data_IF_703426184208
#
_entry.id   IF_703426184208
#
_cell.length_a   1.000
_cell.length_b   1.000
_cell.length_c   1.000
_cell.angle_alpha   90.00
_cell.angle_beta   90.00
_cell.angle_gamma   90.00
#
_symmetry.space_group_name_H-M   'P 1'
#
loop_
_entity.id
_entity.type
_entity.pdbx_description
1 polymer ?
#
# COMPACT_ATOMS: atom_id res chain seq x y z
N UNK A 1 -6.58 -18.62 3.95
CA UNK A 1 -5.73 -18.72 2.70
C UNK A 1 -5.52 -17.28 3.03
N UNK A 2 -4.97 -16.70 3.59
CA UNK A 2 -4.62 -15.28 3.56
C UNK A 2 -3.04 -14.90 3.90
N UNK A 3 -2.28 -15.82 3.89
CA UNK A 3 -0.98 -15.73 4.45
C UNK A 3 0.30 -15.25 2.80
N UNK A 4 -1.08 -15.01 2.08
CA UNK A 4 -0.12 -14.65 0.48
C UNK A 4 -0.05 -12.79 0.65
N UNK A 5 -1.02 -12.39 1.49
CA UNK A 5 -1.28 -10.94 1.90
C UNK A 5 -0.88 -10.02 2.53
N UNK A 6 -0.19 -9.40 1.43
CA UNK A 6 1.12 -7.66 2.21
C UNK A 6 -0.14 -6.76 2.16
N UNK A 7 -0.41 -5.90 3.04
CA UNK A 7 -0.51 -5.18 2.97
C UNK A 7 0.49 -3.53 3.50
N UNK A 8 0.85 -2.70 2.53
CA UNK A 8 1.51 -1.88 2.65
C UNK A 8 0.78 -0.69 3.74
N UNK A 9 1.33 -0.19 4.19
CA UNK A 9 1.07 1.48 4.92
C UNK A 9 2.15 2.38 4.97
N UNK A 10 1.74 3.51 5.49
CA UNK A 10 2.81 4.30 5.97
C UNK A 10 2.25 5.75 5.01
N UNK A 11 2.57 6.92 5.82
CA UNK A 11 2.42 8.24 5.38
C UNK A 11 2.01 8.63 3.98
N UNK A 12 1.55 9.79 3.68
CA UNK A 12 1.68 10.35 2.36
C UNK A 12 2.78 10.79 2.08
N UNK A 13 3.25 10.80 1.16
CA UNK A 13 4.96 11.66 0.82
C UNK A 13 6.20 10.52 1.34
N UNK A 14 5.49 9.12 1.86
CA UNK A 14 6.92 8.41 2.08
C UNK A 14 7.65 7.63 1.55
N UNK A 15 7.35 8.12 -0.23
CA UNK A 15 7.00 7.05 -1.15
C UNK A 15 6.65 5.93 -1.74
N UNK A 16 5.66 4.90 -1.20
CA UNK A 16 5.08 4.01 -1.32
C UNK A 16 4.82 3.74 -3.21
N UNK A 17 4.04 4.63 -3.44
CA UNK A 17 3.36 4.64 -4.88
C UNK A 17 5.11 4.09 -6.03
N UNK A 18 6.34 5.19 -5.53
CA UNK A 18 7.51 5.26 -5.98
C UNK A 18 8.13 3.69 -5.85
N UNK A 19 7.96 3.11 -4.53
CA UNK A 19 8.45 1.64 -4.22
C UNK A 19 7.71 0.34 -5.12
N UNK A 20 6.06 0.73 -5.16
CA UNK A 20 5.44 -0.09 -6.09
C UNK A 20 5.83 0.21 -7.65
N UNK A 21 6.34 1.09 -8.34
CA UNK A 21 6.52 1.72 -9.81
C UNK A 21 8.12 0.77 -9.68
N UNK A 22 8.68 0.78 -8.91
CA UNK A 22 9.76 0.27 -8.90
C UNK A 22 9.91 -1.08 -8.96
N UNK A 23 9.03 -1.73 -7.93
CA UNK A 23 8.56 -3.63 -7.98
C UNK A 23 8.32 -3.47 -9.33
N UNK A 24 7.56 -3.13 -9.74
CA UNK A 24 7.24 -3.53 -11.07
C UNK A 24 7.87 -3.18 -12.57
N UNK A 25 8.67 -2.59 -12.18
CA UNK A 25 10.26 -2.81 -12.91
C UNK A 25 11.34 -3.77 -13.10
N UNK A 26 11.03 -4.08 -11.81
CA UNK A 26 12.41 -5.15 -11.68
C UNK A 26 12.26 -6.73 -11.53
N UNK A 27 13.08 -7.80 -11.63
CA UNK A 27 12.31 -9.11 -11.60
C UNK A 27 12.61 -8.94 -9.92
N UNK A 28 11.05 -10.03 -9.39
CA UNK A 28 11.22 -10.17 -7.83
C UNK A 28 11.95 -11.95 -8.34
N UNK A 29 13.52 -11.93 -8.34
CA UNK A 29 14.09 -13.16 -8.00
C UNK A 29 14.22 -13.21 -6.47
N UNK A 30 14.26 -14.75 -5.97
CA UNK A 30 14.46 -14.49 -4.76
C UNK A 30 13.28 -15.13 -3.73
N UNK A 31 11.93 -14.35 -4.57
CA UNK A 31 11.13 -14.73 -3.91
C UNK A 31 10.36 -15.73 -3.77
N UNK A 32 10.16 -16.73 -2.47
CA UNK A 32 9.44 -17.69 -2.27
C UNK A 32 7.68 -18.24 -3.24
N UNK A 33 7.65 -17.03 -3.54
CA UNK A 33 6.27 -17.09 -4.70
C UNK A 33 6.19 -15.97 -5.77
N UNK A 34 5.22 -15.98 -6.45
CA UNK A 34 5.30 -15.05 -7.55
C UNK A 34 4.36 -13.95 -6.84
N UNK A 35 4.62 -12.40 -7.26
CA UNK A 35 4.55 -11.27 -6.46
C UNK A 35 3.39 -10.30 -7.56
N UNK A 36 2.45 -10.30 -7.41
CA UNK A 36 1.46 -9.57 -7.91
C UNK A 36 1.07 -8.14 -7.03
N UNK A 37 1.03 -7.14 -7.42
CA UNK A 37 0.66 -5.78 -6.66
C UNK A 37 -1.18 -5.77 -7.29
N UNK A 38 -1.73 -5.72 -6.43
CA UNK A 38 -2.80 -5.38 -6.64
C UNK A 38 -3.46 -4.07 -6.96
N UNK A 39 -4.31 -3.91 -7.81
CA UNK A 39 -4.59 -2.22 -8.68
C UNK A 39 -5.79 -1.92 -7.84
N UNK A 40 -5.35 -0.80 -7.42
CA UNK A 40 -6.30 0.43 -6.45
C UNK A 40 -7.61 1.08 -7.63
N UNK A 41 -8.71 0.38 -6.88
CA UNK A 41 -10.14 1.49 -7.95
C UNK A 41 -10.39 3.01 -7.29
N UNK A 42 -9.73 4.05 -7.41
CA UNK A 42 -10.04 5.24 -6.56
C UNK A 42 -10.50 6.10 -7.39
N UNK A 43 -11.65 7.05 -6.75
CA UNK A 43 -12.35 8.14 -6.87
C UNK A 43 -11.65 9.34 -7.36
N UNK A 44 -11.13 9.45 -8.23
CA UNK A 44 -10.05 10.42 -8.84
C UNK A 44 -9.76 10.28 -10.05
N UNK A 45 -10.09 11.15 -11.00
CA UNK A 45 -9.36 11.33 -12.22
C UNK A 45 -7.97 10.05 -12.67
N UNK A 46 -7.81 9.48 -13.70
CA UNK A 46 -6.60 8.68 -14.50
C UNK A 46 -5.61 10.18 -14.64
N UNK A 47 -5.32 11.07 -13.86
CA UNK A 47 -4.35 12.22 -13.98
C UNK A 47 -2.79 11.21 -14.31
N UNK A 48 -2.27 11.63 -14.82
CA UNK A 48 -0.95 11.28 -14.68
C UNK A 48 0.30 10.96 -13.36
N UNK A 49 -0.64 10.16 -12.64
CA UNK A 49 -0.24 9.82 -11.21
C UNK A 49 1.25 8.98 -11.36
N UNK A 50 1.83 8.93 -10.48
CA UNK A 50 2.80 7.11 -10.60
C UNK A 50 2.08 6.16 -10.01
N UNK A 51 1.06 5.98 -9.81
CA UNK A 51 0.11 4.67 -9.64
C UNK A 51 -0.69 4.44 -10.70
N UNK A 52 -0.86 3.41 -11.68
CA UNK A 52 -1.31 2.86 -12.40
C UNK A 52 -3.00 2.42 -12.00
N UNK A 53 -4.18 3.06 -11.82
CA UNK A 53 -5.43 3.06 -10.52
C UNK A 53 -6.39 3.06 -11.72
N UNK A 54 -7.41 2.02 -11.17
CA UNK A 54 -8.99 2.25 -12.14
C UNK A 54 -9.80 3.49 -11.25
N UNK A 55 -9.65 4.90 -12.05
CA UNK A 55 -9.84 5.72 -11.73
C UNK A 55 -11.75 4.79 -12.29
N UNK A 56 -12.48 5.63 -11.04
CA UNK A 56 -14.33 5.52 -10.89
C UNK A 56 -15.00 6.98 -10.66
N UNK A 57 -16.00 7.10 -10.98
CA UNK A 57 -16.88 8.30 -9.84
C UNK A 57 -17.66 7.44 -9.07
N UNK A 58 -17.98 8.54 -8.44
CA UNK A 58 -18.62 7.72 -7.19
C UNK A 58 -19.35 7.46 -7.01
N UNK A 59 -20.53 7.24 -8.42
CA UNK A 59 -21.29 6.48 -8.56
C UNK A 59 -21.05 5.28 -8.81
N UNK A 60 -20.31 5.35 -9.73
CA UNK A 60 -19.37 4.05 -10.06
C UNK A 60 -18.75 3.33 -9.11
N UNK A 61 -18.26 3.82 -7.99
CA UNK A 61 -17.74 3.14 -7.01
C UNK A 61 -18.72 2.79 -6.69
N UNK A 62 -20.11 3.26 -5.60
CA UNK A 62 -20.88 2.93 -4.83
C UNK A 62 -21.99 1.35 -5.43
N UNK A 63 -21.89 1.15 -6.85
CA UNK A 63 -22.59 0.39 -7.80
C UNK A 63 -22.10 -0.42 -7.45
N UNK A 64 -20.34 -0.21 -7.52
CA UNK A 64 -19.41 -1.81 -7.05
C UNK A 64 -19.62 -2.19 -5.58
N UNK A 65 -19.70 -1.27 -4.37
CA UNK A 65 -19.74 -1.76 -3.45
C UNK A 65 -20.68 -2.19 -2.77
N UNK A 66 -22.07 -1.83 -3.67
CA UNK A 66 -23.22 -2.45 -3.35
C UNK A 66 -23.31 -3.95 -4.20
N UNK A 67 -22.70 -4.20 -5.31
CA UNK A 67 -22.43 -5.55 -5.71
C UNK A 67 -21.75 -6.19 -5.09
N UNK A 68 -21.06 -5.75 -3.90
CA UNK A 68 -20.00 -6.72 -3.11
C UNK A 68 -18.51 -7.37 -4.08
N UNK A 69 -18.79 -5.88 -5.01
CA UNK A 69 -17.14 -6.25 -5.73
C UNK A 69 -16.02 -5.95 -5.44
N UNK A 70 -15.97 -5.38 -4.26
CA UNK A 70 -14.74 -4.45 -3.31
C UNK A 70 -14.19 -6.15 -2.28
N UNK A 71 -12.93 -6.33 -2.25
CA UNK A 71 -12.83 -7.27 -1.07
C UNK A 71 -12.11 -5.96 -0.05
N UNK A 72 -11.71 -5.36 -0.30
CA UNK A 72 -11.25 -4.00 0.76
C UNK A 72 -11.94 -2.44 0.02
N UNK A 73 -12.27 -1.85 1.31
CA UNK A 73 -12.38 -0.46 0.35
C UNK A 73 -12.26 0.70 1.33
N UNK A 74 -11.86 1.89 1.51
CA UNK A 74 -11.91 2.76 2.47
C UNK A 74 -11.61 4.07 2.28
N UNK A 75 -11.69 5.08 3.20
CA UNK A 75 -11.87 6.27 2.32
C UNK A 75 -10.57 6.87 3.53
N UNK A 76 -9.82 8.02 2.42
CA UNK A 76 -8.56 8.43 3.24
C UNK A 76 -9.10 10.22 2.19
N UNK A 77 -8.49 10.94 2.42
CA UNK A 77 -7.94 12.49 1.61
C UNK A 77 -8.94 13.19 1.35
N UNK A 78 -10.09 12.83 1.58
CA UNK A 78 -11.84 12.95 0.39
C UNK A 78 -11.91 11.93 -0.96
N UNK A 79 -11.09 10.90 -0.53
CA UNK A 79 -11.01 9.71 -1.96
C UNK A 79 -12.04 8.53 -1.06
N UNK A 80 -12.71 7.92 -2.01
CA UNK A 80 -12.77 6.61 -2.15
C UNK A 80 -11.56 5.52 -2.46
N UNK A 81 -11.39 4.96 -1.51
CA UNK A 81 -10.14 3.41 -2.53
C UNK A 81 -10.76 2.27 -2.22
N UNK A 82 -10.57 1.79 -3.44
CA UNK A 82 -11.40 0.14 -3.12
C UNK A 82 -10.21 -1.15 -3.50
N UNK A 83 -9.79 -2.29 -3.49
CA UNK A 83 -9.69 -3.07 -4.32
C UNK A 83 -10.48 -4.27 -5.02
N UNK A 84 -10.65 -4.82 -5.97
CA UNK A 84 -11.65 -5.24 -6.44
C UNK A 84 -11.41 -7.01 -6.14
N UNK A 85 -12.42 -7.84 -5.64
CA UNK A 85 -12.39 -9.16 -5.56
C UNK A 85 -11.29 -10.07 -6.23
N UNK A 86 -11.06 -9.39 -7.88
CA UNK A 86 -10.13 -10.30 -8.86
C UNK A 86 -9.38 -9.72 -8.94
N UNK A 87 -8.14 -9.12 -7.80
CA UNK A 87 -6.82 -8.37 -7.24
C UNK A 87 -6.53 -9.25 -6.29
N UNK A 88 -7.49 -10.11 -5.66
CA UNK A 88 -7.07 -11.12 -4.58
C UNK A 88 -7.05 -12.38 -5.06
N UNK A 89 -7.65 -12.29 -6.33
CA UNK A 89 -7.68 -14.11 -6.91
C UNK A 89 -6.38 -14.98 -6.99
N UNK A 90 -5.15 -13.73 -7.47
CA UNK A 90 -4.06 -14.80 -7.42
C UNK A 90 -3.41 -15.67 -5.94
N UNK A 91 -4.21 -15.17 -4.75
CA UNK A 91 -3.95 -15.73 -3.62
C UNK A 91 -3.98 -16.94 -3.22
N UNK A 92 -5.32 -17.61 -4.25
CA UNK A 92 -5.86 -18.87 -4.66
C UNK A 92 -4.98 -20.25 -5.40
N UNK A 93 -4.07 -19.00 -5.62
CA UNK A 93 -3.20 -19.96 -6.54
C UNK A 93 -1.20 -19.53 -5.92
N UNK A 94 -1.30 -19.03 -5.14
CA UNK A 94 -0.07 -19.25 -4.10
C UNK A 94 0.63 -18.19 -4.21
N UNK A 95 0.28 -17.36 -5.07
CA UNK A 95 0.64 -16.37 -5.26
C UNK A 95 0.89 -14.76 -4.35
N UNK A 96 1.95 -14.16 -4.21
CA UNK A 96 2.13 -12.88 -3.15
C UNK A 96 0.61 -11.85 -3.64
N UNK A 97 0.30 -11.42 -3.10
CA UNK A 97 -0.91 -10.18 -3.26
C UNK A 97 -0.05 -9.00 -2.98
N UNK A 98 0.36 -7.80 -3.28
CA UNK A 98 1.15 -6.61 -2.03
C UNK A 98 -0.25 -5.79 -2.59
N UNK A 99 -0.49 -4.84 -1.41
CA UNK A 99 -1.78 -4.01 -1.64
C UNK A 99 -0.89 -2.61 -0.82
N UNK A 100 -1.56 -1.79 -2.03
CA UNK A 100 -1.25 -0.27 -1.49
C UNK A 100 -2.10 0.38 -0.64
N UNK A 101 -2.27 0.20 0.88
CA UNK A 101 -3.40 0.67 1.94
C UNK A 101 -3.47 1.54 2.55
N UNK A 102 -4.50 1.79 3.51
CA UNK A 102 -4.29 2.79 3.82
C UNK A 102 -3.79 2.33 6.07
N UNK A 103 -3.42 2.75 6.87
CA UNK A 103 -3.29 2.71 7.97
C UNK A 103 -4.21 2.99 9.17
N UNK A 104 -5.11 4.10 8.53
CA UNK A 104 -6.52 3.66 9.22
C UNK A 104 -7.44 2.53 8.72
N UNK A 105 -7.11 1.86 7.53
CA UNK A 105 -7.80 0.32 7.78
C UNK A 105 -7.50 -0.67 8.35
N UNK A 106 -6.33 -0.82 9.05
CA UNK A 106 -5.50 -1.89 9.66
C UNK A 106 -6.29 -2.74 10.39
N UNK A 107 -7.25 -1.58 11.35
CA UNK A 107 -7.94 -3.09 12.36
C UNK A 107 -8.98 -3.83 11.43
N UNK A 108 -9.29 -3.22 10.45
CA UNK A 108 -10.13 -3.82 10.26
C UNK A 108 -9.92 -5.27 9.18
N UNK A 109 -8.72 -4.78 7.98
CA UNK A 109 -7.92 -6.09 7.35
C UNK A 109 -7.45 -6.84 8.39
N UNK A 110 -7.34 -6.69 10.03
CA UNK A 110 -6.76 -7.92 11.18
C UNK A 110 -8.02 -8.72 10.86
N UNK A 111 -9.29 -8.38 10.98
CA UNK A 111 -10.07 -8.79 11.38
C UNK A 111 -10.76 -9.91 10.04
N UNK A 112 -10.96 -8.92 9.39
CA UNK A 112 -10.80 -9.83 7.71
C UNK A 112 -10.18 -10.58 7.05
N UNK A 113 -8.96 -10.34 7.44
CA UNK A 113 -7.49 -11.39 6.85
C UNK A 113 -6.90 -11.17 8.06
N UNK A 114 -7.06 -12.22 9.00
CA UNK A 114 -5.86 -12.26 9.87
C UNK A 114 -4.63 -13.24 9.71
N UNK A 115 -4.33 -13.56 8.57
CA UNK A 115 -3.25 -14.05 7.73
C UNK A 115 -2.17 -13.16 7.11
N UNK A 116 -2.91 -11.73 6.73
CA UNK A 116 -2.34 -10.98 6.05
C UNK A 116 -0.99 -10.05 7.10
N UNK A 117 -0.64 -10.01 6.14
CA UNK A 117 1.11 -9.08 7.16
C UNK A 117 1.18 -8.01 6.34
N UNK A 118 1.17 -7.16 7.48
CA UNK A 118 1.47 -5.60 7.98
C UNK A 118 2.89 -5.01 7.34
N UNK A 119 2.86 -4.07 6.07
CA UNK A 119 4.19 -3.74 5.82
C UNK A 119 4.12 -2.24 6.28
N UNK A 120 4.69 -1.76 7.12
CA UNK A 120 5.04 -0.36 7.42
C UNK A 120 6.33 0.65 6.43
N UNK A 121 5.56 1.36 5.66
CA UNK A 121 7.39 2.06 4.94
C UNK A 121 7.52 3.53 6.10
N UNK A 122 8.34 4.14 6.31
CA UNK A 122 8.96 4.83 7.35
C UNK A 122 9.67 5.76 6.01
N UNK A 123 9.46 6.88 6.60
CA UNK A 123 10.73 8.09 6.30
C UNK A 123 11.21 9.13 7.25
N UNK A 124 11.79 9.53 6.85
CA UNK A 124 12.50 10.83 8.16
C UNK A 124 11.70 11.65 7.81
N UNK A 125 10.87 12.70 8.83
CA UNK A 125 10.30 14.09 8.67
C UNK A 125 11.12 14.61 7.36
N UNK A 126 11.77 15.06 7.61
CA UNK A 126 12.49 16.30 6.41
C UNK A 126 12.36 15.49 5.19
N UNK A 127 12.69 14.21 4.97
CA UNK A 127 12.62 13.69 3.52
C UNK A 127 11.08 13.10 3.49
N UNK A 128 10.07 13.30 4.02
CA UNK A 128 9.31 12.92 3.50
C UNK A 128 8.30 14.64 3.53
N UNK A 129 8.72 15.52 4.13
CA UNK A 129 8.12 17.01 4.01
C UNK A 129 8.96 17.77 2.48
N UNK A 130 10.02 17.46 2.14
CA UNK A 130 11.04 17.19 0.79
C UNK A 130 10.42 16.91 -0.49
N UNK A 131 9.82 15.55 -0.62
CA UNK A 131 9.20 14.74 -0.88
C UNK A 131 7.85 15.69 -1.55
N UNK A 132 7.22 16.04 -0.80
CA UNK A 132 5.91 16.84 -0.72
C UNK A 132 6.00 17.84 -1.45
N UNK A 133 7.15 18.83 -0.83
CA UNK A 133 7.62 19.82 -1.72
C UNK A 133 7.23 19.72 -3.23
N UNK A 134 8.12 19.08 -3.36
CA UNK A 134 8.80 18.97 -4.87
C UNK A 134 8.31 18.22 -5.81
N UNK A 135 6.60 17.51 -5.17
CA UNK A 135 5.17 17.02 -5.42
C UNK A 135 4.40 18.60 -5.97
N UNK A 136 4.82 19.63 -5.50
CA UNK A 136 3.83 21.17 -5.61
C UNK A 136 2.38 20.89 -5.62
N UNK A 137 1.45 19.81 -5.10
CA UNK A 137 0.58 19.69 -4.92
C UNK A 137 -0.37 20.18 -3.40
N UNK A 138 0.65 20.89 -2.40
CA UNK A 138 0.19 21.25 -1.66
C UNK A 138 1.16 22.25 -0.97
N UNK A 139 0.83 23.55 -0.50
CA UNK A 139 1.28 24.85 -0.02
C UNK A 139 0.61 25.35 1.22
N UNK A 140 1.94 25.70 1.82
CA UNK A 140 1.41 26.59 3.65
C UNK A 140 1.01 25.34 4.30
N UNK A 141 -0.32 26.27 5.12
CA UNK A 141 -0.71 25.28 6.25
C UNK A 141 -1.27 23.96 6.04
N UNK A 142 -1.82 23.50 5.04
CA UNK A 142 -1.96 22.13 4.23
C UNK A 142 -1.27 21.01 4.02
N UNK A 143 0.28 21.51 3.68
CA UNK A 143 1.43 21.11 3.85
C UNK A 143 1.69 20.13 5.37
N UNK A 144 1.69 21.34 6.34
CA UNK A 144 2.11 21.08 8.16
C UNK A 144 1.19 20.34 8.43
N UNK A 145 0.06 20.57 8.06
CA UNK A 145 -1.73 19.83 8.76
C UNK A 145 -0.79 18.11 7.93
N UNK A 146 -0.72 18.31 7.07
CA UNK A 146 -0.49 16.60 6.52
C UNK A 146 0.58 16.19 7.18
N UNK A 147 1.93 16.71 7.29
CA UNK A 147 2.82 16.07 8.27
C UNK A 147 2.65 16.05 9.27
N UNK A 148 1.82 16.83 10.13
CA UNK A 148 1.48 16.47 11.77
C UNK A 148 0.74 15.05 11.85
N UNK A 149 -0.19 15.18 10.90
CA UNK A 149 -1.37 13.85 10.32
C UNK A 149 -0.93 12.69 10.37
N UNK A 150 0.57 12.76 9.69
CA UNK A 150 1.12 11.53 9.15
C UNK A 150 2.19 10.79 10.38
N UNK A 151 2.00 11.66 11.62
CA UNK A 151 2.81 11.26 12.89
C UNK A 151 1.82 10.87 13.56
N UNK A 152 0.72 11.81 13.61
CA UNK A 152 -0.21 10.65 14.74
C UNK A 152 -0.83 9.69 13.94
N UNK A 153 -0.86 8.44 12.78
CA UNK A 153 -1.35 7.25 12.82
C UNK A 153 -0.32 6.46 12.79
N UNK A 154 0.79 6.85 13.81
CA UNK A 154 1.44 5.33 13.97
C UNK A 154 0.30 4.58 14.35
N UNK A 155 -0.11 3.86 13.70
CA UNK A 155 -1.25 2.89 13.65
C UNK A 155 -0.18 1.66 14.93
N UNK A 156 -1.04 1.06 15.46
CA UNK A 156 -0.45 0.28 16.38
C UNK A 156 -0.01 -0.76 15.76
N UNK A 157 1.59 -1.19 15.59
CA UNK A 157 2.42 -2.02 14.86
C UNK A 157 2.35 -3.39 16.27
N UNK A 158 2.15 -4.54 15.35
CA UNK A 158 2.22 -5.48 16.24
C UNK A 158 3.70 -6.32 16.23
N UNK A 159 4.04 -7.33 17.18
CA UNK A 159 4.82 -7.66 16.84
C UNK A 159 4.79 -8.65 15.31
N UNK A 160 5.63 -8.87 14.47
CA UNK A 160 5.66 -9.73 13.12
C UNK A 160 5.26 -8.99 12.06
N UNK A 161 4.89 -7.58 12.03
CA UNK A 161 4.64 -6.54 11.20
C UNK A 161 6.11 -6.54 10.94
N UNK A 162 6.26 -5.84 9.29
CA UNK A 162 7.34 -6.01 8.59
C UNK A 162 7.55 -4.33 8.36
N UNK A 163 8.55 -3.87 8.47
CA UNK A 163 8.94 -2.57 8.52
C UNK A 163 10.40 -1.57 7.43
N UNK A 164 10.09 -1.09 6.35
CA UNK A 164 10.86 -0.59 5.89
C UNK A 164 11.41 1.07 5.85
N UNK A 165 12.50 1.27 6.23
CA UNK A 165 12.70 2.62 6.35
C UNK A 165 13.18 3.48 4.79
N UNK A 166 12.01 4.25 3.83
CA UNK A 166 12.58 4.57 2.82
C UNK A 166 13.27 6.20 2.61
N UNK A 167 14.48 6.24 3.25
CA UNK A 167 15.33 7.63 3.34
C UNK A 167 16.07 8.23 2.34
N UNK A 168 16.89 6.74 1.47
CA UNK A 168 17.28 6.92 0.39
C UNK A 168 17.16 6.93 -0.86
N UNK A 169 17.87 6.48 -1.82
CA UNK A 169 17.67 6.59 -2.97
C UNK A 169 16.49 5.24 -3.32
N UNK A 170 15.26 5.42 -4.07
CA UNK A 170 14.67 4.57 -4.57
C UNK A 170 15.46 3.05 -5.08
N UNK A 171 16.52 2.41 -5.41
CA UNK A 171 17.29 1.73 -6.25
C UNK A 171 17.46 0.87 -4.80
N UNK A 172 17.91 2.00 -3.90
CA UNK A 172 18.53 1.11 -2.61
C UNK A 172 17.17 0.89 -1.90
N UNK A 173 15.78 1.45 -1.53
CA UNK A 173 14.99 1.09 -0.78
C UNK A 173 14.17 -0.14 -1.55
N UNK A 174 13.86 -0.02 -2.37
CA UNK A 174 13.80 -1.32 -3.63
C UNK A 174 14.17 -2.48 -3.43
N UNK A 175 15.72 -2.26 -3.06
CA UNK A 175 16.20 -3.99 -2.89
C UNK A 175 16.36 -4.00 -1.78
N UNK A 176 16.15 -3.47 -0.94
CA UNK A 176 15.86 -3.58 0.63
C UNK A 176 13.89 -4.38 1.32
N UNK A 177 13.56 -3.96 0.03
CA UNK A 177 11.79 -4.24 -0.06
C UNK A 177 11.64 -5.56 -0.60
N UNK A 178 12.21 -6.21 -1.42
CA UNK A 178 12.71 -7.40 -2.08
C UNK A 178 13.62 -8.22 -1.10
N UNK A 179 14.21 -7.82 -0.28
CA UNK A 179 15.34 -8.50 0.81
C UNK A 179 14.31 -8.98 2.38
N UNK A 180 13.31 -8.24 2.03
CA UNK A 180 12.45 -7.98 3.19
C UNK A 180 11.26 -8.82 2.91
N UNK A 181 10.79 -9.06 1.72
CA UNK A 181 9.99 -9.70 1.50
C UNK A 181 10.47 -11.23 0.89
N UNK A 182 11.70 -11.40 0.56
CA UNK A 182 12.20 -12.76 0.37
C UNK A 182 12.89 -13.54 1.99
N UNK A 183 12.92 -12.60 2.80
CA UNK A 183 12.71 -13.10 4.60
C UNK A 183 11.74 -13.54 4.88
N UNK A 184 10.23 -13.18 4.39
CA UNK A 184 9.13 -13.34 4.87
C UNK A 184 9.36 -15.20 5.11
N UNK A 185 8.96 -15.68 6.25
CA UNK A 185 8.23 -17.19 6.70
C UNK A 185 7.42 -17.40 5.85
N UNK A 186 7.36 -18.31 4.78
CA UNK A 186 6.47 -19.53 4.21
C UNK A 186 5.85 -19.68 5.04
N UNK A 187 4.58 -19.34 5.16
CA UNK A 187 2.94 -20.11 5.91
C UNK A 187 3.58 -21.71 5.40
N UNK A 188 3.43 -22.17 6.84
CA UNK A 188 4.46 -24.02 6.79
C UNK A 188 2.86 -24.92 5.55
N UNK A 189 3.20 -25.54 5.08
CA UNK A 189 2.84 -26.75 4.81
C UNK A 189 2.92 -27.68 5.84
N UNK A 190 2.06 -27.49 6.60
CA UNK A 190 1.50 -28.47 7.46
C UNK A 190 0.21 -28.82 6.78
#
# INVERSE_FOLDING_TARGET
MSHGLIYMVGPSGVGKDSLLAWLAEHPHTGLAAPLRIARRSITRPADGGTEAHEALTEQAFSNVEVAAGFAMHWEANGLRYGIRQAELAPLAHGHWVLVNGSRAYVPQLRQGWPGASVLHIQAPAHVVRQRLLERGRETGADLEARILRSQDLSAARLPGDMELLNAGRLDVSGRELLALLAARPQAGTR
#
